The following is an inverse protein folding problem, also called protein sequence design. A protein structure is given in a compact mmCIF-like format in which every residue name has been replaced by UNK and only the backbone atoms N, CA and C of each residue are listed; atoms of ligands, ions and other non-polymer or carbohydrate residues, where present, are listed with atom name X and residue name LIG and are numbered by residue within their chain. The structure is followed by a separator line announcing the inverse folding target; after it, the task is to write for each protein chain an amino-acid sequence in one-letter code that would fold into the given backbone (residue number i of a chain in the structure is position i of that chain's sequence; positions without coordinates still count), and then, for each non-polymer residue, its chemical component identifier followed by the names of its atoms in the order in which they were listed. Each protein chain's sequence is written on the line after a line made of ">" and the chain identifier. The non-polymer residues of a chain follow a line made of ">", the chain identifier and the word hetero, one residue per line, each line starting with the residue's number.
data_IF_286838839723
#
_entry.id   IF_286838839723
#
_cell.length_a   1.000
_cell.length_b   1.000
_cell.length_c   1.000
_cell.angle_alpha   90.00
_cell.angle_beta   90.00
_cell.angle_gamma   90.00
#
_symmetry.space_group_name_H-M   'P 1'
#
loop_
_entity.id
_entity.type
_entity.pdbx_description
1 polymer ?
#
# COMPACT_ATOMS: atom_id res chain seq x y z
N UNK A 1 24.72 13.09 8.20
CA UNK A 1 24.08 13.47 9.60
C UNK A 1 22.89 12.90 9.42
N UNK A 2 22.30 12.83 8.54
CA UNK A 2 21.27 11.94 8.67
C UNK A 2 21.19 10.36 9.83
N UNK A 3 22.29 9.80 9.63
CA UNK A 3 22.17 8.34 9.90
C UNK A 3 22.40 8.22 11.95
N UNK A 4 23.46 9.50 12.11
CA UNK A 4 23.30 9.92 12.85
C UNK A 4 22.79 10.30 14.18
N UNK A 5 21.55 10.67 13.23
CA UNK A 5 20.34 11.51 14.29
C UNK A 5 19.49 10.89 14.48
N UNK A 6 18.91 9.75 13.27
CA UNK A 6 18.06 8.66 13.34
C UNK A 6 18.07 7.72 13.28
N UNK A 7 19.23 7.27 12.92
CA UNK A 7 19.84 5.63 12.95
C UNK A 7 19.09 4.88 13.84
N UNK A 8 18.80 5.15 14.89
CA UNK A 8 18.48 4.98 16.34
C UNK A 8 17.27 4.07 16.12
N UNK A 9 16.29 5.30 15.77
CA UNK A 9 15.07 5.84 15.84
C UNK A 9 14.02 4.82 14.49
N UNK A 10 14.48 4.82 13.75
CA UNK A 10 14.03 3.85 12.88
C UNK A 10 13.70 2.28 12.67
N UNK A 11 14.41 1.91 13.58
CA UNK A 11 14.70 0.20 13.78
C UNK A 11 15.36 -0.74 13.20
N UNK A 12 16.03 0.28 11.61
CA UNK A 12 16.70 -0.46 10.77
C UNK A 12 18.04 -0.19 11.17
N UNK A 13 18.72 -1.43 10.62
CA UNK A 13 20.54 -0.79 10.66
C UNK A 13 20.32 0.71 10.04
N UNK A 14 21.92 1.48 10.28
CA UNK A 14 22.59 2.36 9.67
C UNK A 14 22.48 1.84 8.25
N UNK A 15 23.45 0.42 8.22
CA UNK A 15 23.65 -0.24 6.46
C UNK A 15 23.04 -0.77 6.16
N UNK A 16 21.52 -0.49 6.23
CA UNK A 16 20.23 -0.65 5.48
C UNK A 16 19.67 0.43 3.95
N UNK A 17 20.44 1.72 5.09
CA UNK A 17 19.90 2.96 3.86
C UNK A 17 20.97 3.37 2.52
N UNK A 18 20.69 3.86 1.38
CA UNK A 18 21.21 4.13 0.61
C UNK A 18 20.76 5.44 0.74
N UNK A 19 21.68 6.56 0.58
CA UNK A 19 21.21 8.25 0.77
C UNK A 19 22.12 8.42 -1.06
N UNK A 20 21.49 9.12 -1.84
CA UNK A 20 21.88 10.27 -3.08
C UNK A 20 21.49 10.95 -3.02
N UNK A 21 22.37 11.94 -3.38
CA UNK A 21 22.61 13.00 -3.43
C UNK A 21 22.63 13.14 -4.80
N UNK A 22 21.57 14.73 -5.31
CA UNK A 22 21.53 14.64 -6.71
C UNK A 22 21.30 16.48 -6.89
N UNK A 23 21.95 16.82 -7.81
CA UNK A 23 22.35 18.22 -7.88
C UNK A 23 20.80 19.17 -9.12
N UNK A 24 19.88 18.51 -9.08
CA UNK A 24 19.19 19.24 -9.97
C UNK A 24 17.22 18.32 -9.43
N UNK A 25 16.46 18.73 -10.08
CA UNK A 25 15.15 18.09 -9.73
C UNK A 25 14.86 17.22 -10.66
N UNK A 26 15.68 17.70 -12.04
CA UNK A 26 15.67 16.67 -12.90
C UNK A 26 16.20 15.36 -13.30
N UNK A 27 17.64 15.12 -12.38
CA UNK A 27 18.36 14.30 -11.59
C UNK A 27 17.73 13.64 -10.90
N UNK A 28 17.12 14.17 -9.80
CA UNK A 28 15.87 13.53 -8.74
C UNK A 28 14.99 12.38 -9.22
N UNK A 29 14.18 13.18 -10.26
CA UNK A 29 12.88 12.32 -10.86
C UNK A 29 13.33 11.14 -11.97
N UNK A 30 14.87 11.37 -12.57
CA UNK A 30 15.12 10.38 -13.13
C UNK A 30 16.30 9.33 -12.73
N UNK A 31 16.74 9.40 -11.39
CA UNK A 31 17.19 8.81 -10.63
C UNK A 31 16.12 7.86 -9.72
N UNK A 32 15.07 7.98 -9.78
CA UNK A 32 13.71 7.73 -9.16
C UNK A 32 13.27 6.78 -9.92
N UNK A 33 13.08 6.64 -11.18
CA UNK A 33 12.31 5.90 -12.38
C UNK A 33 14.00 5.11 -12.76
N UNK A 34 15.50 5.54 -12.53
CA UNK A 34 16.36 3.98 -12.37
C UNK A 34 16.18 2.93 -11.57
N UNK A 35 15.81 3.69 -10.08
CA UNK A 35 15.97 3.20 -8.80
C UNK A 35 14.86 1.97 -8.85
N UNK A 36 13.29 2.67 -9.98
CA UNK A 36 12.17 1.82 -9.39
C UNK A 36 12.15 0.55 -10.47
N UNK A 37 13.36 0.85 -11.99
CA UNK A 37 13.18 -0.03 -12.52
C UNK A 37 14.60 -1.02 -12.49
N UNK A 38 15.30 -0.48 -11.59
CA UNK A 38 16.21 -1.80 -11.27
C UNK A 38 15.87 -2.51 -10.14
N UNK A 39 14.44 -1.64 -9.35
CA UNK A 39 13.64 -3.09 -8.03
C UNK A 39 12.89 -3.59 -8.92
N UNK A 40 12.46 -3.28 -10.21
CA UNK A 40 11.39 -3.96 -10.45
C UNK A 40 10.10 -4.75 -10.07
N UNK A 41 9.68 -3.35 -8.78
CA UNK A 41 8.66 -4.02 -8.03
C UNK A 41 7.15 -4.81 -8.55
N UNK A 42 7.19 -6.24 -7.56
CA UNK A 42 6.07 -6.71 -8.16
C UNK A 42 4.67 -6.38 -7.45
N UNK A 43 4.78 -5.33 -6.92
CA UNK A 43 3.50 -4.75 -5.90
C UNK A 43 4.22 -3.47 -5.84
N UNK A 44 3.51 -2.03 -6.24
CA UNK A 44 3.88 -1.07 -5.44
C UNK A 44 2.74 -0.64 -4.78
N UNK A 45 2.63 -0.26 -4.13
CA UNK A 45 1.39 0.63 -2.53
C UNK A 45 1.63 1.89 -2.08
N UNK A 46 1.06 2.65 -2.21
CA UNK A 46 1.12 4.30 -1.49
C UNK A 46 -0.55 4.86 -0.88
N UNK A 47 -0.43 5.98 -0.44
CA UNK A 47 -1.73 6.00 0.26
C UNK A 47 -1.77 7.44 -0.92
N UNK A 48 -2.97 7.58 -1.49
CA UNK A 48 -3.21 8.86 -2.38
C UNK A 48 -2.71 9.07 -3.74
N UNK A 49 -1.52 7.95 -3.72
CA UNK A 49 -1.01 7.68 -4.83
C UNK A 49 -1.06 8.02 -6.36
N UNK A 50 -1.91 7.59 -6.69
CA UNK A 50 -2.73 8.04 -7.57
C UNK A 50 -3.66 8.63 -7.90
N UNK A 51 -3.73 9.45 -6.78
CA UNK A 51 -4.78 10.78 -6.50
C UNK A 51 -3.80 11.63 -7.00
N UNK A 52 -2.22 11.50 -6.29
CA UNK A 52 -1.63 12.78 -5.74
C UNK A 52 -0.42 12.22 -6.61
N UNK A 53 0.74 11.86 -5.96
CA UNK A 53 2.13 11.07 -6.12
C UNK A 53 2.47 10.96 -7.78
N UNK A 54 2.13 10.06 -8.45
CA UNK A 54 2.06 9.59 -10.10
C UNK A 54 1.52 11.25 -10.49
N UNK A 55 0.63 11.57 -10.37
CA UNK A 55 0.01 12.70 -11.29
C UNK A 55 0.94 13.82 -10.73
N UNK A 56 1.54 14.06 -10.00
CA UNK A 56 2.69 15.02 -9.43
C UNK A 56 3.88 14.84 -10.65
N UNK A 57 4.50 13.58 -9.93
CA UNK A 57 5.93 13.62 -10.76
C UNK A 57 5.33 13.46 -12.05
N UNK A 58 4.72 12.78 -12.74
CA UNK A 58 4.29 12.73 -14.01
C UNK A 58 4.19 14.63 -15.04
N UNK A 59 3.42 14.92 -14.38
CA UNK A 59 3.58 16.49 -14.80
C UNK A 59 4.36 17.23 -14.57
N UNK A 60 5.40 17.11 -13.42
CA UNK A 60 6.71 17.63 -13.20
C UNK A 60 7.80 17.51 -14.22
N UNK A 61 7.35 16.12 -14.28
CA UNK A 61 8.18 15.49 -15.71
C UNK A 61 8.34 15.99 -17.07
N UNK A 62 7.17 16.73 -17.45
CA UNK A 62 6.48 17.14 -18.31
C UNK A 62 7.18 19.00 -18.24
N UNK A 63 6.65 19.29 -17.18
CA UNK A 63 7.40 20.88 -16.87
C UNK A 63 8.85 20.83 -16.97
N UNK A 64 9.41 19.81 -16.89
CA UNK A 64 10.80 19.45 -16.68
C UNK A 64 11.65 19.17 -17.95
N UNK A 65 10.43 19.18 -19.22
CA UNK A 65 11.00 18.45 -20.69
C UNK A 65 11.89 17.48 -20.76
N UNK A 66 11.22 16.40 -19.51
CA UNK A 66 12.06 15.45 -19.58
C UNK A 66 11.23 13.76 -19.17
N UNK A 67 9.96 14.25 -19.57
CA UNK A 67 9.03 13.07 -19.61
C UNK A 67 9.39 11.74 -20.13
N UNK A 68 9.59 11.93 -21.33
CA UNK A 68 9.99 10.77 -22.92
C UNK A 68 11.44 10.15 -21.99
N UNK A 69 12.08 10.92 -21.51
CA UNK A 69 13.45 9.94 -20.77
C UNK A 69 12.97 9.35 -19.58
N UNK A 70 12.20 10.17 -19.27
CA UNK A 70 11.78 9.48 -17.71
C UNK A 70 10.34 8.23 -17.77
N UNK A 71 9.81 7.98 -19.02
CA UNK A 71 8.86 7.09 -19.38
C UNK A 71 9.86 6.09 -20.14
N UNK A 72 10.84 6.02 -20.34
CA UNK A 72 11.99 5.38 -21.20
C UNK A 72 12.46 4.60 -20.14
N UNK A 73 13.16 5.37 -19.05
CA UNK A 73 13.41 4.63 -17.80
C UNK A 73 12.38 3.67 -17.13
N UNK A 74 11.43 4.13 -16.94
CA UNK A 74 10.81 3.65 -15.67
C UNK A 74 10.02 2.61 -16.27
N UNK A 75 10.25 2.54 -17.70
CA UNK A 75 9.14 1.48 -18.40
C UNK A 75 9.71 0.41 -19.11
N UNK A 76 11.40 0.61 -18.83
CA UNK A 76 12.03 0.07 -19.86
C UNK A 76 12.20 -0.43 -21.50
N UNK A 77 11.41 0.53 -22.09
CA UNK A 77 10.89 0.35 -23.17
C UNK A 77 11.85 1.57 -24.59
N UNK A 78 12.24 1.19 -25.46
CA UNK A 78 12.71 1.76 -26.67
C UNK A 78 11.77 3.27 -27.53
N UNK A 79 10.13 2.56 -27.36
CA UNK A 79 9.56 3.52 -28.21
C UNK A 79 8.39 4.08 -27.38
N UNK A 80 7.70 4.71 -28.08
CA UNK A 80 6.05 5.58 -27.50
C UNK A 80 5.06 4.54 -27.53
N UNK A 81 5.31 3.68 -26.25
CA UNK A 81 4.49 2.99 -26.23
C UNK A 81 3.20 3.91 -25.41
N UNK A 82 2.66 3.77 -25.56
CA UNK A 82 1.05 4.86 -24.88
C UNK A 82 1.07 4.47 -23.36
N UNK A 83 1.47 5.33 -22.57
CA UNK A 83 1.01 5.14 -21.28
C UNK A 83 -0.23 5.43 -21.27
N UNK A 84 -0.67 3.88 -20.38
CA UNK A 84 -1.91 3.67 -19.98
C UNK A 84 -2.03 3.90 -18.96
N UNK A 85 -2.81 5.42 -18.38
CA UNK A 85 -3.05 5.89 -16.84
C UNK A 85 -4.52 5.09 -17.16
N UNK A 86 -4.11 4.27 -15.96
CA UNK A 86 -5.62 3.39 -15.85
C UNK A 86 -5.93 4.22 -14.66
N UNK A 87 -7.71 4.66 -15.52
CA UNK A 87 -8.26 5.24 -14.28
C UNK A 87 -8.86 4.34 -13.68
N UNK A 88 -9.11 3.88 -12.16
CA UNK A 88 -9.93 3.07 -11.24
C UNK A 88 -11.47 4.02 -10.84
N UNK A 89 -12.31 3.57 -10.84
CA UNK A 89 -13.72 4.57 -10.44
C UNK A 89 -14.32 3.81 -9.88
N UNK A 90 -14.31 4.29 -8.43
CA UNK A 90 -14.56 3.72 -6.81
C UNK A 90 -16.38 4.41 -6.94
N UNK A 91 -17.08 3.59 -6.34
CA UNK A 91 -18.27 4.05 -5.65
C UNK A 91 -18.30 4.16 -4.54
N UNK A 92 -18.35 4.92 -3.54
CA UNK A 92 -18.61 5.05 -1.75
C UNK A 92 -19.99 5.41 -1.72
N UNK A 93 -20.41 4.49 -0.98
CA UNK A 93 -21.74 4.21 -0.41
C UNK A 93 -21.90 4.78 1.11
N UNK A 94 -22.30 5.85 1.29
CA UNK A 94 -22.47 6.60 2.68
C UNK A 94 -23.65 5.51 3.42
N UNK A 95 -23.46 4.60 4.29
CA UNK A 95 -24.40 3.48 4.92
C UNK A 95 -24.78 4.35 6.22
N UNK A 96 -24.36 6.04 5.58
CA UNK A 96 -25.03 6.48 7.20
C UNK A 96 -26.16 7.01 7.05
N UNK A 97 -27.25 6.77 6.79
CA UNK A 97 -28.64 7.43 6.89
C UNK A 97 -29.48 7.64 8.31
N UNK A 98 -28.77 6.59 8.71
CA UNK A 98 -29.34 6.15 10.10
C UNK A 98 -28.77 6.83 11.01
N UNK A 99 -27.74 6.97 11.49
CA UNK A 99 -26.86 7.42 12.37
C UNK A 99 -26.83 9.24 11.96
N UNK A 100 -27.00 10.23 10.34
CA UNK A 100 -27.34 10.98 10.27
C UNK A 100 -28.87 11.53 10.78
N UNK A 101 -29.84 10.77 10.68
CA UNK A 101 -31.34 10.72 11.07
C UNK A 101 -31.25 10.66 12.41
N UNK A 102 -30.80 9.83 12.97
CA UNK A 102 -30.33 9.55 14.57
C UNK A 102 -30.18 10.91 15.46
N UNK A 103 -29.00 11.71 14.85
CA UNK A 103 -28.57 12.80 15.41
C UNK A 103 -29.16 14.39 15.19
N UNK A 104 -30.06 13.79 13.82
CA UNK A 104 -31.05 15.08 14.33
C UNK A 104 -32.17 14.96 14.94
N UNK A 105 -32.88 13.71 14.97
CA UNK A 105 -34.32 13.34 16.35
C UNK A 105 -33.56 13.64 17.33
N UNK A 106 -32.40 13.49 18.07
CA UNK A 106 -32.11 13.90 18.90
C UNK A 106 -31.81 15.04 19.26
N UNK A 107 -31.46 16.07 18.46
CA UNK A 107 -31.45 17.34 17.97
C UNK A 107 -33.17 18.22 18.53
N UNK A 108 -34.07 17.59 18.02
CA UNK A 108 -35.37 17.76 17.66
C UNK A 108 -35.99 18.28 16.82
N UNK A 109 -35.02 17.96 15.61
CA UNK A 109 -35.35 18.69 14.11
C UNK A 109 -36.75 17.98 13.49
N UNK A 110 -37.68 18.29 13.50
CA UNK A 110 -38.74 17.31 12.53
C UNK A 110 -38.59 17.35 11.06
N UNK A 111 -37.87 16.44 10.61
CA UNK A 111 -37.77 16.25 8.83
C UNK A 111 -38.99 15.94 8.05
N UNK A 112 -40.24 15.99 8.69
CA UNK A 112 -40.92 15.20 8.13
C UNK A 112 -41.67 15.54 6.56
N UNK A 113 -41.09 16.90 6.41
CA UNK A 113 -40.67 17.66 5.09
C UNK A 113 -40.10 18.49 4.29
N UNK A 114 -39.16 17.81 4.29
CA UNK A 114 -38.18 18.19 3.42
C UNK A 114 -37.17 16.91 2.62
N UNK A 115 -38.06 17.18 1.10
CA UNK A 115 -37.25 15.98 0.45
C UNK A 115 -35.56 16.66 0.50
N UNK A 116 -34.63 16.09 1.30
CA UNK A 116 -33.65 16.29 0.94
C UNK A 116 -33.15 15.30 0.00
N UNK A 117 -32.87 15.55 -0.96
CA UNK A 117 -31.89 14.96 -2.04
C UNK A 117 -30.61 14.01 -1.41
N UNK A 118 -30.67 13.65 -0.92
CA UNK A 118 -29.30 13.21 -0.92
C UNK A 118 -28.31 12.36 -1.77
N UNK A 119 -27.78 12.41 -2.62
CA UNK A 119 -27.03 11.47 -3.61
C UNK A 119 -25.82 11.18 -2.39
N UNK A 120 -25.36 9.90 -1.58
CA UNK A 120 -24.24 9.80 -1.37
C UNK A 120 -23.86 8.49 -2.19
N UNK A 121 -23.59 9.17 -3.32
CA UNK A 121 -22.71 8.35 -4.60
C UNK A 121 -21.58 9.33 -5.05
N UNK A 122 -20.53 9.51 -4.35
CA UNK A 122 -18.93 9.90 -4.81
C UNK A 122 -18.63 9.00 -5.97
N UNK A 123 -18.29 9.38 -6.61
CA UNK A 123 -16.86 8.86 -7.51
C UNK A 123 -15.53 8.96 -7.31
N UNK A 124 -14.70 8.28 -7.42
CA UNK A 124 -13.58 9.19 -6.63
C UNK A 124 -12.82 8.13 -8.25
N UNK A 125 -11.84 9.29 -8.64
CA UNK A 125 -10.95 9.13 -9.68
C UNK A 125 -9.50 8.84 -9.23
N UNK A 126 -8.79 7.40 -9.12
CA UNK A 126 -7.50 7.20 -9.39
C UNK A 126 -6.89 6.94 -10.65
N UNK A 127 -5.73 7.39 -11.15
CA UNK A 127 -4.92 7.39 -12.15
C UNK A 127 -3.22 7.31 -11.97
N UNK A 128 -3.59 6.30 -12.43
CA UNK A 128 -1.62 6.09 -12.06
C UNK A 128 -1.50 5.34 -13.31
N UNK A 129 0.41 5.52 -13.48
CA UNK A 129 1.47 4.45 -14.18
C UNK A 129 1.16 3.62 -14.24
N UNK A 130 0.28 2.97 -15.20
CA UNK A 130 0.28 1.77 -15.55
C UNK A 130 1.81 1.02 -15.81
N UNK A 131 2.76 0.40 -15.07
CA UNK A 131 3.74 0.03 -15.31
C UNK A 131 3.95 -1.65 -15.49
N UNK A 132 4.16 -2.11 -16.91
CA UNK A 132 4.03 -3.86 -17.03
C UNK A 132 4.87 -5.09 -15.77
N UNK A 133 3.86 -5.25 -15.60
CA UNK A 133 3.94 -6.23 -14.22
C UNK A 133 4.43 -6.07 -12.60
N UNK A 134 4.30 -4.68 -12.70
CA UNK A 134 3.98 -4.35 -11.39
C UNK A 134 2.33 -4.11 -11.31
N UNK A 135 1.75 -4.54 -10.08
CA UNK A 135 0.63 -4.26 -9.68
C UNK A 135 0.25 -3.22 -8.64
N UNK A 136 -0.11 -1.87 -9.01
CA UNK A 136 -0.58 -1.48 -8.16
C UNK A 136 -1.33 -1.37 -7.10
N UNK A 137 -1.15 -0.92 -5.75
CA UNK A 137 -2.23 -0.79 -5.03
C UNK A 137 -2.20 0.32 -3.97
N UNK A 138 -3.64 1.55 -4.04
CA UNK A 138 -3.44 2.65 -3.72
C UNK A 138 -4.29 2.21 -1.88
N UNK A 139 -3.75 2.40 -1.22
CA UNK A 139 -4.12 2.17 0.27
C UNK A 139 -5.48 2.96 0.35
N UNK A 140 -5.60 4.38 0.00
CA UNK A 140 -7.09 5.04 0.10
C UNK A 140 -7.95 4.34 -0.12
N UNK A 141 -8.02 4.27 -1.59
CA UNK A 141 -9.10 3.10 -2.60
C UNK A 141 -9.48 2.22 -1.73
N UNK A 142 -8.12 1.44 -1.08
CA UNK A 142 -8.88 -0.10 -0.15
C UNK A 142 -9.41 0.70 0.81
N UNK A 143 -9.15 1.55 1.76
CA UNK A 143 -9.94 2.12 3.13
C UNK A 143 -10.86 2.26 2.88
N UNK A 144 -11.47 3.18 1.40
CA UNK A 144 -12.65 3.95 1.22
C UNK A 144 -13.62 2.64 1.18
N UNK A 145 -13.25 1.70 0.22
CA UNK A 145 -13.97 0.71 0.16
C UNK A 145 -14.34 -0.53 1.24
N UNK A 146 -13.53 -0.62 2.14
CA UNK A 146 -13.61 -1.54 3.55
C UNK A 146 -14.39 -0.54 4.85
N UNK A 147 -13.95 0.38 4.96
CA UNK A 147 -14.82 1.77 5.52
C UNK A 147 -15.43 2.47 5.09
N UNK A 148 -16.49 1.93 4.73
CA UNK A 148 -17.71 2.95 4.00
C UNK A 148 -18.32 4.27 5.31
N UNK A 149 -18.22 4.25 6.45
CA UNK A 149 -18.76 4.91 7.21
C UNK A 149 -17.46 6.30 7.75
N UNK A 150 -16.96 6.42 7.01
CA UNK A 150 -15.67 7.75 7.98
C UNK A 150 -15.71 9.16 6.84
N UNK A 151 -15.84 10.11 7.22
CA UNK A 151 -15.85 11.19 6.97
C UNK A 151 -14.60 12.10 6.11
N UNK A 152 -13.09 11.41 6.99
CA UNK A 152 -11.85 11.82 6.81
C UNK A 152 -11.34 10.82 5.91
N UNK A 153 -10.78 11.42 4.95
CA UNK A 153 -9.86 10.39 4.22
C UNK A 153 -8.27 10.57 4.23
N UNK A 154 -7.76 10.95 5.18
CA UNK A 154 -6.81 10.87 5.77
C UNK A 154 -5.78 9.72 6.71
N UNK A 155 -4.85 9.61 6.13
CA UNK A 155 -3.60 8.21 6.40
C UNK A 155 -3.73 7.53 8.21
N UNK A 156 -3.47 9.12 8.70
CA UNK A 156 -3.49 8.84 10.59
C UNK A 156 -5.04 8.52 10.75
N UNK A 157 -6.08 8.93 10.14
CA UNK A 157 -6.95 8.25 10.48
C UNK A 157 -7.46 6.65 10.29
N UNK A 158 -7.09 5.97 9.27
CA UNK A 158 -7.00 4.73 8.84
C UNK A 158 -6.18 4.08 9.42
N UNK A 159 -5.10 4.91 10.11
CA UNK A 159 -3.93 4.18 10.29
C UNK A 159 -4.68 4.04 12.17
N UNK A 160 -4.95 4.19 12.44
CA UNK A 160 -5.53 4.45 13.76
C UNK A 160 -6.69 3.82 13.54
N UNK A 161 -7.72 3.48 13.34
CA UNK A 161 -8.74 2.53 12.81
C UNK A 161 -8.12 1.17 12.70
N UNK A 162 -6.74 1.20 12.28
CA UNK A 162 -6.11 -0.37 11.87
C UNK A 162 -5.13 -0.71 13.41
N UNK A 163 -5.67 0.07 14.43
CA UNK A 163 -4.94 -0.34 15.68
C UNK A 163 -3.42 0.02 15.59
N UNK A 164 -2.84 0.66 14.82
CA UNK A 164 -1.78 1.29 14.62
C UNK A 164 -1.47 2.41 14.41
N UNK A 165 -0.31 2.75 15.13
CA UNK A 165 0.15 4.22 15.82
C UNK A 165 0.12 5.11 14.33
N UNK A 166 -0.51 6.67 14.46
CA UNK A 166 -0.80 7.68 13.75
C UNK A 166 0.56 7.86 13.01
N UNK A 167 0.62 8.48 11.98
CA UNK A 167 1.87 9.07 11.26
C UNK A 167 2.29 10.40 11.88
N UNK A 168 3.65 10.86 11.52
CA UNK A 168 4.31 12.20 12.13
C UNK A 168 3.84 13.06 11.47
N UNK A 169 3.32 14.39 11.74
CA UNK A 169 2.97 15.81 10.97
C UNK A 169 4.05 16.26 10.95
N UNK A 170 4.88 17.04 9.89
CA UNK A 170 5.77 18.04 9.69
C UNK A 170 4.72 18.92 9.71
N UNK A 171 5.15 20.31 10.35
CA UNK A 171 4.54 21.55 10.32
C UNK A 171 4.77 22.21 8.93
N UNK A 172 3.80 22.59 7.76
CA UNK A 172 3.71 22.82 6.64
C UNK A 172 3.58 24.35 7.29
N UNK A 173 2.53 25.04 8.04
CA UNK A 173 2.06 25.93 8.56
C UNK A 173 2.61 26.36 10.11
N UNK A 174 2.59 27.36 10.53
CA UNK A 174 2.31 27.81 11.85
C UNK A 174 1.15 27.48 12.71
N UNK A 175 1.64 26.91 13.76
CA UNK A 175 0.49 26.89 14.45
C UNK A 175 -0.16 28.52 14.86
N UNK A 176 -1.66 28.21 15.17
CA UNK A 176 -2.36 29.15 15.09
C UNK A 176 -1.67 30.25 16.56
N UNK A 177 -1.11 30.99 16.71
CA UNK A 177 0.03 32.07 18.11
C UNK A 177 1.18 31.93 17.88
N UNK A 178 1.84 30.37 17.17
CA UNK A 178 3.45 30.34 17.49
C UNK A 178 3.67 31.16 16.61
N UNK A 179 5.12 31.83 17.35
CA UNK A 179 6.25 32.41 17.06
C UNK A 179 7.48 31.47 16.29
N UNK A 180 7.07 30.47 16.11
CA UNK A 180 8.04 29.20 15.57
C UNK A 180 7.72 29.21 14.43
N UNK A 181 8.89 29.46 13.49
CA UNK A 181 8.70 29.62 11.69
C UNK A 181 9.55 28.68 11.08
N UNK A 182 9.45 27.30 11.86
CA UNK A 182 10.28 26.49 11.25
C UNK A 182 9.12 25.25 10.52
N UNK A 183 8.28 26.15 9.71
CA UNK A 183 7.86 25.38 8.89
C UNK A 183 7.62 24.88 7.13
N UNK A 184 7.47 24.21 6.31
CA UNK A 184 7.87 23.59 5.64
C UNK A 184 8.07 25.18 4.36
N UNK A 185 7.12 25.80 4.43
CA UNK A 185 6.56 26.59 3.19
C UNK A 185 8.25 27.49 3.08
N UNK A 186 8.65 28.20 4.26
CA UNK A 186 9.51 28.76 4.96
C UNK A 186 10.84 28.10 4.56
N UNK A 187 11.52 27.10 4.84
CA UNK A 187 12.21 26.14 4.44
C UNK A 187 12.39 25.58 3.14
N UNK A 188 11.22 25.66 2.49
CA UNK A 188 11.34 25.70 1.17
C UNK A 188 11.66 26.85 0.21
N UNK A 189 11.39 28.02 0.50
CA UNK A 189 11.80 29.47 -0.07
C UNK A 189 12.96 29.40 0.35
N UNK A 190 13.36 29.21 1.42
CA UNK A 190 14.71 29.65 1.53
C UNK A 190 15.60 28.34 0.80
N UNK A 191 15.43 27.38 0.47
CA UNK A 191 16.32 26.69 -0.26
C UNK A 191 16.03 27.12 -1.94
N UNK A 192 14.92 27.33 -2.13
CA UNK A 192 14.75 27.74 -3.32
C UNK A 192 15.55 29.21 -3.97
N UNK A 193 15.60 30.09 -2.53
CA UNK A 193 16.22 31.33 -3.01
C UNK A 193 17.19 31.57 -2.28
N UNK A 194 18.14 30.62 -1.76
CA UNK A 194 19.38 30.41 -0.95
C UNK A 194 20.31 31.48 -1.33
N UNK A 195 20.82 31.43 -2.02
CA UNK A 195 21.23 32.63 -2.71
C UNK A 195 20.92 33.80 -3.09
N UNK A 196 19.77 34.58 -3.04
CA UNK A 196 19.21 35.33 -3.33
C UNK A 196 18.31 36.35 -1.94
N UNK A 197 19.49 36.75 -1.23
CA UNK A 197 18.94 37.59 -0.05
C UNK A 197 18.27 38.52 0.25
N UNK A 198 18.26 39.70 -1.36
CA UNK A 198 17.03 39.84 -1.36
C UNK A 198 15.73 39.82 -1.50
N UNK A 199 15.33 38.63 -2.27
CA UNK A 199 14.00 37.79 -2.17
C UNK A 199 13.83 37.41 -1.29
N UNK A 200 14.36 36.45 -0.14
CA UNK A 200 14.30 36.19 1.22
C UNK A 200 13.81 37.19 2.28
N UNK A 201 14.72 38.16 2.03
CA UNK A 201 14.43 39.28 3.17
C UNK A 201 13.13 40.03 2.93
N UNK A 202 12.73 40.00 1.37
CA UNK A 202 11.22 40.33 0.58
C UNK A 202 10.05 39.59 1.27
N UNK A 203 10.39 38.22 1.33
CA UNK A 203 9.44 37.30 1.96
C UNK A 203 9.29 37.36 3.69
N UNK A 204 10.71 37.40 4.22
CA UNK A 204 9.97 38.05 5.81
C UNK A 204 9.63 39.14 6.10
N UNK A 205 9.91 40.20 5.28
CA UNK A 205 8.99 41.74 5.32
C UNK A 205 7.57 41.32 5.47
N UNK A 206 7.19 40.52 4.05
CA UNK A 206 5.62 40.27 4.08
C UNK A 206 5.01 39.11 4.99
N UNK A 207 5.79 37.97 5.69
CA UNK A 207 5.27 37.11 6.78
C UNK A 207 5.17 38.07 7.76
N UNK A 208 5.70 38.95 8.24
CA UNK A 208 6.28 40.27 9.32
C UNK A 208 4.80 41.03 9.69
N UNK A 209 4.66 42.06 8.29
CA UNK A 209 3.48 42.39 8.10
C UNK A 209 1.73 41.53 8.25
N UNK A 210 2.38 40.18 7.72
CA UNK A 210 0.91 39.27 8.12
C UNK A 210 0.54 38.63 9.40
N UNK A 211 1.70 38.16 10.09
CA UNK A 211 1.25 37.16 10.91
C UNK A 211 1.61 38.12 12.26
N UNK A 212 2.36 39.46 12.32
CA UNK A 212 2.71 40.54 13.51
C UNK A 212 3.61 39.65 14.05
N UNK A 213 4.48 38.52 13.94
CA UNK A 213 5.59 38.22 13.72
C UNK A 213 6.78 39.62 13.46
N UNK A 214 7.77 39.35 14.89
CA UNK A 214 9.40 40.28 14.88
C UNK A 214 9.58 40.03 13.54
N UNK A 215 10.23 41.14 12.81
CA UNK A 215 10.96 40.80 11.69
C UNK A 215 11.82 40.19 11.41
N UNK A 216 13.31 40.28 12.72
CA UNK A 216 14.13 40.01 13.12
C UNK A 216 14.17 38.16 12.71
N UNK A 217 12.63 37.73 13.58
CA UNK A 217 12.25 35.90 13.52
C UNK A 217 12.12 35.57 12.52
N UNK A 218 11.51 36.70 11.49
CA UNK A 218 11.33 36.03 10.14
C UNK A 218 12.06 36.06 9.01
N UNK A 219 13.11 36.39 9.33
CA UNK A 219 14.72 36.68 8.65
C UNK A 219 15.39 35.61 8.70
N UNK A 220 15.55 35.20 10.68
CA UNK A 220 15.99 34.38 11.14
C UNK A 220 16.03 32.75 10.33
N UNK A 221 14.13 32.74 9.74
CA UNK A 221 13.68 31.75 9.77
C UNK A 221 13.70 31.81 7.95
N UNK A 222 13.97 32.70 7.09
CA UNK A 222 14.17 32.64 5.77
C UNK A 222 15.83 32.67 5.44
N UNK A 223 16.31 33.67 6.32
CA UNK A 223 18.13 33.72 6.32
C UNK A 223 18.90 32.42 7.15
N UNK A 224 18.32 31.12 6.69
CA UNK A 224 19.07 30.43 7.06
C UNK A 224 20.49 29.72 6.99
N UNK A 225 21.05 29.16 7.19
CA UNK A 225 22.83 29.07 6.99
C UNK A 225 22.24 27.35 5.89
N UNK A 226 23.45 27.08 5.17
CA UNK A 226 23.09 25.75 4.15
C UNK A 226 23.28 24.64 5.53
N UNK A 227 23.89 24.71 6.82
CA UNK A 227 24.15 23.64 7.90
C UNK A 227 22.53 23.59 8.39
N UNK A 228 21.67 24.54 8.69
CA UNK A 228 20.49 24.16 9.21
C UNK A 228 19.41 23.83 8.02
N UNK A 229 19.83 24.33 6.62
CA UNK A 229 18.88 23.77 5.32
C UNK A 229 19.61 22.12 5.08
N UNK A 230 20.37 21.77 5.56
CA UNK A 230 21.03 20.31 5.28
C UNK A 230 20.02 19.88 6.33
N UNK A 231 20.28 20.05 7.67
CA UNK A 231 19.63 19.66 9.45
C UNK A 231 17.60 19.27 8.64
N UNK A 232 17.42 20.58 8.25
CA UNK A 232 15.76 20.41 7.91
C UNK A 232 15.71 19.44 6.38
N UNK A 233 16.63 19.13 5.59
CA UNK A 233 16.25 18.16 4.85
C UNK A 233 16.28 16.80 5.64
N UNK A 234 17.43 16.62 6.55
CA UNK A 234 17.49 15.19 6.96
C UNK A 234 16.15 14.91 7.73
N UNK A 235 15.25 16.56 8.67
CA UNK A 235 14.01 15.64 9.23
C UNK A 235 12.98 15.49 8.40
N UNK A 236 12.81 16.22 7.13
CA UNK A 236 11.98 15.93 6.06
C UNK A 236 12.41 14.38 5.68
N UNK A 237 13.43 13.93 5.46
CA UNK A 237 13.55 12.50 4.93
C UNK A 237 13.35 11.54 6.13
N UNK A 238 13.76 12.03 7.73
CA UNK A 238 12.98 10.85 8.17
C UNK A 238 11.70 10.57 8.35
N UNK A 239 11.00 12.17 8.40
CA UNK A 239 9.19 12.19 8.19
C UNK A 239 8.87 11.04 7.25
N UNK A 240 9.69 11.21 6.08
CA UNK A 240 9.15 10.60 4.78
C UNK A 240 9.12 8.48 4.91
N UNK A 241 10.26 8.62 5.37
CA UNK A 241 10.58 7.17 5.71
C UNK A 241 9.85 6.61 6.53
N UNK A 242 9.56 7.04 8.04
CA UNK A 242 8.19 7.13 8.61
C UNK A 242 7.16 6.76 8.28
N UNK A 243 6.67 8.06 7.21
CA UNK A 243 5.22 7.45 6.57
C UNK A 243 4.79 6.35 6.33
N UNK A 244 6.73 6.21 5.23
CA UNK A 244 6.85 4.95 4.62
C UNK A 244 6.80 3.44 4.99
N UNK A 245 7.00 3.63 5.85
CA UNK A 245 6.90 2.11 7.22
C UNK A 245 5.61 2.03 7.93
N UNK A 246 4.70 3.27 8.08
CA UNK A 246 3.39 2.95 8.42
C UNK A 246 2.56 2.45 7.37
N UNK A 247 2.92 2.61 6.00
CA UNK A 247 2.10 1.98 4.57
C UNK A 247 2.56 0.84 4.60
N UNK A 248 3.88 0.83 5.08
CA UNK A 248 3.67 -1.17 5.44
C UNK A 248 3.09 -1.70 6.05
N UNK A 249 3.08 -1.16 7.11
CA UNK A 249 2.36 -1.76 8.55
C UNK A 249 0.40 -2.35 7.88
N UNK A 250 -0.16 -1.00 7.43
CA UNK A 250 -1.16 -0.56 6.96
C UNK A 250 -1.57 -1.97 6.06
N UNK A 251 -0.66 -1.71 5.36
CA UNK A 251 -0.50 -3.27 3.99
C UNK A 251 -0.88 -4.35 4.75
N UNK A 252 0.01 -4.64 6.10
CA UNK A 252 -0.06 -5.98 6.36
C UNK A 252 -1.39 -6.38 6.79
N UNK A 253 -1.97 -4.98 7.77
CA UNK A 253 -3.17 -5.05 8.75
C UNK A 253 -4.93 -5.34 7.33
N UNK A 254 -4.56 -4.39 6.13
CA UNK A 254 -5.01 -4.57 4.87
C UNK A 254 -5.56 -6.51 4.72
N UNK A 255 -4.74 -7.36 4.55
CA UNK A 255 -4.31 -8.52 4.11
C UNK A 255 -5.21 -9.58 5.66
N UNK A 256 -5.26 -8.86 6.79
CA UNK A 256 -5.98 -9.59 7.44
C UNK A 256 -7.89 -9.44 7.74
N UNK A 257 -7.95 -7.51 7.45
CA UNK A 257 -8.90 -7.36 7.45
C UNK A 257 -9.98 -8.12 6.18
N UNK A 258 -9.82 -8.75 4.96
CA UNK A 258 -10.30 -8.79 4.07
C UNK A 258 -10.91 -10.00 4.36
N UNK A 259 -10.59 -10.62 5.37
CA UNK A 259 -11.20 -12.03 5.77
C UNK A 259 -12.92 -12.35 6.66
N UNK A 260 -13.90 -11.07 5.95
CA UNK A 260 -14.99 -10.61 6.64
C UNK A 260 -15.92 -11.11 5.95
N UNK A 261 -16.51 -12.70 5.78
CA UNK A 261 -17.37 -13.37 5.42
C UNK A 261 -17.37 -14.44 6.17
N UNK A 262 -18.22 -14.90 7.31
CA UNK A 262 -18.29 -16.17 7.97
C UNK A 262 -18.40 -17.55 7.20
N UNK A 263 -18.20 -18.15 6.74
CA UNK A 263 -18.17 -19.76 6.02
C UNK A 263 -17.76 -20.37 6.94
N UNK A 264 -17.51 -21.45 7.83
CA UNK A 264 -16.91 -22.29 8.45
C UNK A 264 -15.53 -22.52 8.49
N UNK A 265 -14.43 -21.81 9.50
CA UNK A 265 -13.32 -21.81 9.57
C UNK A 265 -12.43 -22.97 9.58
N UNK A 266 -11.15 -22.99 9.69
CA UNK A 266 -10.37 -24.56 10.06
C UNK A 266 -10.73 -25.18 11.67
N UNK A 267 -10.62 -26.10 11.63
CA UNK A 267 -10.97 -26.64 12.88
C UNK A 267 -9.79 -26.67 13.81
N UNK A 268 -10.01 -25.87 14.93
CA UNK A 268 -8.90 -25.84 15.94
C UNK A 268 -9.31 -26.95 17.23
N UNK A 269 -8.47 -27.73 17.47
CA UNK A 269 -8.34 -28.75 18.41
C UNK A 269 -8.03 -28.24 19.69
N UNK A 270 -8.83 -28.55 20.75
CA UNK A 270 -8.60 -28.30 22.63
C UNK A 270 -7.52 -28.62 23.20
N UNK A 271 -6.47 -27.43 23.28
CA UNK A 271 -5.06 -27.72 23.38
C UNK A 271 -5.05 -28.51 25.28
N UNK A 272 -4.43 -29.37 25.32
CA UNK A 272 -4.32 -30.14 26.51
C UNK A 272 -3.07 -29.52 27.40
N UNK A 273 -3.46 -29.15 28.33
CA UNK A 273 -3.03 -28.12 29.15
C UNK A 273 -1.62 -28.44 30.50
N UNK A 274 -1.52 -29.71 30.49
CA UNK A 274 -0.36 -30.65 31.10
C UNK A 274 0.42 -31.32 30.20
N UNK A 275 1.97 -30.68 29.44
CA UNK A 275 3.16 -31.51 28.74
C UNK A 275 4.50 -31.43 29.79
N UNK A 276 4.67 -32.55 30.57
CA UNK A 276 6.06 -33.25 31.11
C UNK A 276 7.06 -33.50 30.14
N UNK A 277 6.89 -33.77 28.63
CA UNK A 277 7.66 -34.19 27.83
C UNK A 277 7.68 -33.83 26.53
N UNK A 278 8.97 -33.24 26.21
CA UNK A 278 9.04 -32.83 24.35
C UNK A 278 7.82 -33.00 24.03
N UNK A 279 7.15 -32.05 22.81
CA UNK A 279 6.45 -32.22 22.37
C UNK A 279 6.55 -32.55 20.74
N UNK A 280 6.38 -33.28 19.51
CA UNK A 280 6.57 -32.97 18.25
C UNK A 280 6.03 -31.70 17.71
N UNK A 281 6.29 -30.82 16.62
CA UNK A 281 5.27 -30.26 16.23
C UNK A 281 5.42 -30.57 14.38
N UNK A 282 4.60 -30.78 13.79
CA UNK A 282 4.46 -31.52 12.43
C UNK A 282 3.10 -30.40 11.55
N UNK A 283 3.40 -29.68 10.56
CA UNK A 283 2.60 -28.88 10.26
C UNK A 283 2.51 -29.39 8.69
N UNK A 284 1.32 -29.22 7.53
CA UNK A 284 1.50 -29.36 5.96
C UNK A 284 2.42 -28.03 5.69
N UNK A 285 3.04 -28.57 4.62
CA UNK A 285 3.41 -27.23 3.88
C UNK A 285 2.26 -26.88 2.72
N UNK A 286 2.33 -25.73 2.94
CA UNK A 286 0.76 -24.95 2.25
C UNK A 286 -0.21 -25.31 2.09
N UNK A 287 -1.32 -26.15 3.08
CA UNK A 287 -2.08 -26.91 2.94
C UNK A 287 -3.62 -26.74 1.74
N UNK A 288 -3.52 -25.42 1.74
CA UNK A 288 -4.82 -24.87 0.35
C UNK A 288 -4.08 -24.77 -0.35
N UNK A 289 -3.42 -24.50 -0.85
CA UNK A 289 -3.03 -24.12 -2.24
C UNK A 289 -2.15 -25.29 -2.97
N UNK A 290 -2.22 -26.54 -2.05
CA UNK A 290 -1.60 -27.61 -2.53
C UNK A 290 -2.65 -28.82 -2.86
N UNK A 291 -4.16 -28.27 -1.91
CA UNK A 291 -5.09 -29.10 -1.89
C UNK A 291 -6.14 -28.92 -3.80
N UNK A 292 -5.77 -27.57 -3.57
CA UNK A 292 -6.45 -26.81 -4.38
C UNK A 292 -5.86 -27.39 -5.96
N UNK A 293 -4.16 -27.66 -5.87
CA UNK A 293 -3.43 -27.91 -7.18
C UNK A 293 -3.94 -29.58 -7.26
N UNK A 294 -3.87 -30.38 -5.97
CA UNK A 294 -3.79 -32.00 -6.13
C UNK A 294 -5.54 -32.56 -6.93
N UNK A 295 -6.58 -31.63 -6.28
CA UNK A 295 -7.93 -31.71 -6.35
C UNK A 295 -8.34 -31.15 -8.18
N UNK A 296 -7.44 -30.22 -8.17
CA UNK A 296 -7.37 -29.82 -9.48
C UNK A 296 -9.22 -28.79 -9.13
N UNK A 297 -8.82 -27.81 -8.48
CA UNK A 297 -10.08 -26.87 -7.67
C UNK A 297 -10.17 -25.64 -8.16
N UNK A 298 -11.49 -25.70 -8.95
CA UNK A 298 -11.39 -24.59 -9.67
C UNK A 298 -13.23 -24.05 -10.58
N UNK A 299 -13.04 -23.37 -10.70
CA UNK A 299 -14.54 -23.09 -11.25
C UNK A 299 -14.65 -22.65 -12.43
N UNK A 300 -13.39 -23.42 -13.24
CA UNK A 300 -12.98 -23.92 -14.50
C UNK A 300 -13.17 -25.17 -15.04
N UNK A 301 -12.83 -25.98 -13.51
CA UNK A 301 -12.38 -27.35 -14.07
C UNK A 301 -13.88 -28.22 -13.06
N UNK A 302 -15.00 -27.69 -12.35
CA UNK A 302 -15.55 -27.87 -12.00
C UNK A 302 -16.75 -28.76 -13.03
N UNK A 303 -17.47 -29.46 -12.04
CA UNK A 303 -18.55 -30.39 -13.37
C UNK A 303 -19.88 -30.88 -12.32
N UNK A 304 -20.53 -30.34 -13.29
CA UNK A 304 -22.30 -31.06 -12.99
C UNK A 304 -22.39 -32.49 -12.39
N UNK A 305 -21.44 -33.31 -13.12
CA UNK A 305 -21.85 -34.87 -12.40
C UNK A 305 -20.62 -35.76 -12.11
N UNK A 306 -20.72 -36.54 -11.74
CA UNK A 306 -19.35 -37.71 -11.77
C UNK A 306 -18.98 -38.03 -13.22
N UNK A 307 -17.86 -38.20 -13.15
CA UNK A 307 -17.30 -39.07 -13.69
C UNK A 307 -16.05 -39.84 -13.56
N UNK A 308 -15.71 -41.06 -14.25
CA UNK A 308 -14.48 -42.15 -13.91
C UNK A 308 -13.56 -41.01 -14.07
N UNK A 309 -12.95 -40.12 -14.38
CA UNK A 309 -11.87 -39.07 -14.79
C UNK A 309 -12.13 -38.10 -13.81
N UNK A 310 -13.05 -37.76 -12.79
CA UNK A 310 -13.33 -36.75 -11.88
C UNK A 310 -12.72 -37.12 -10.22
N UNK A 311 -12.45 -35.73 -9.22
CA UNK A 311 -11.75 -35.80 -7.97
C UNK A 311 -13.40 -35.26 -7.20
N UNK A 312 -13.83 -36.23 -6.76
CA UNK A 312 -14.77 -35.83 -5.97
C UNK A 312 -14.96 -35.13 -4.25
N UNK A 313 -14.63 -34.12 -3.67
CA UNK A 313 -14.43 -33.67 -2.30
C UNK A 313 -15.53 -33.79 -1.71
N UNK A 314 -15.66 -34.65 -0.69
CA UNK A 314 -17.01 -35.03 0.02
C UNK A 314 -16.02 -34.80 1.56
N UNK A 315 -16.82 -34.42 1.92
CA UNK A 315 -16.57 -34.31 3.79
C UNK A 315 -18.06 -34.16 4.96
N UNK A 316 -17.77 -35.18 5.77
CA UNK A 316 -19.14 -35.32 6.47
C UNK A 316 -20.78 -36.06 5.34
N UNK A 317 -20.33 -36.51 4.84
CA UNK A 317 -21.36 -37.22 3.57
C UNK A 317 -21.88 -35.70 2.68
N UNK A 318 -21.14 -35.05 2.76
CA UNK A 318 -21.59 -33.70 2.44
C UNK A 318 -20.71 -33.46 0.76
N UNK A 319 -21.24 -33.35 -0.62
CA UNK A 319 -20.35 -33.29 -1.66
C UNK A 319 -20.09 -31.80 -1.66
N UNK A 320 -18.98 -31.17 -1.71
CA UNK A 320 -18.75 -29.93 -2.11
C UNK A 320 -18.24 -29.47 -3.55
N UNK A 321 -17.97 -30.40 -4.17
CA UNK A 321 -17.56 -30.33 -5.83
C UNK A 321 -17.00 -31.19 -6.09
N UNK A 322 -17.50 -31.77 -7.55
CA UNK A 322 -16.51 -32.35 -8.47
C UNK A 322 -15.66 -31.85 -9.40
N UNK A 323 -14.69 -32.01 -9.41
CA UNK A 323 -13.45 -31.45 -10.47
C UNK A 323 -12.98 -32.47 -11.41
N UNK A 324 -12.30 -32.44 -12.87
CA UNK A 324 -11.68 -32.97 -13.43
C UNK A 324 -10.23 -32.94 -13.06
N UNK A 325 -9.44 -33.89 -13.29
CA UNK A 325 -8.51 -34.85 -12.51
C UNK A 325 -7.25 -34.01 -14.14
N UNK A 326 -6.26 -33.27 -13.63
CA UNK A 326 -5.17 -32.90 -14.48
C UNK A 326 -4.04 -34.06 -14.68
N UNK A 327 -3.84 -35.05 -13.66
CA UNK A 327 -2.58 -36.03 -13.99
C UNK A 327 -1.34 -35.47 -13.69
N UNK A 328 -1.18 -34.17 -13.21
CA UNK A 328 0.41 -33.86 -13.47
C UNK A 328 0.77 -33.03 -14.30
N UNK A 329 -0.51 -33.40 -15.33
CA UNK A 329 0.00 -32.09 -16.91
C UNK A 329 -0.32 -30.88 -16.55
N UNK A 330 0.10 -29.78 -16.60
CA UNK A 330 0.11 -28.60 -16.59
C UNK A 330 -0.93 -27.91 -17.33
N UNK A 331 -0.76 -27.96 -18.17
CA UNK A 331 -2.12 -27.73 -19.24
C UNK A 331 -3.28 -27.86 -19.01
N UNK A 332 -3.88 -28.77 -18.48
CA UNK A 332 -4.73 -29.45 -17.84
C UNK A 332 -5.10 -29.17 -16.41
N UNK A 333 -4.47 -28.19 -16.14
CA UNK A 333 -5.26 -27.41 -14.20
C UNK A 333 -5.85 -26.47 -15.09
N UNK A 334 -6.96 -26.00 -14.22
CA UNK A 334 -7.78 -25.04 -14.23
C UNK A 334 -6.92 -24.02 -13.83
N UNK A 335 -7.46 -22.68 -13.67
CA UNK A 335 -7.25 -21.22 -13.69
C UNK A 335 -6.27 -21.21 -12.13
N UNK A 336 -7.29 -21.23 -10.94
CA UNK A 336 -6.39 -21.38 -9.53
C UNK A 336 -5.69 -22.24 -9.56
N UNK A 337 -5.70 -23.98 -9.71
CA UNK A 337 -4.49 -24.84 -9.76
C UNK A 337 -3.03 -24.39 -10.21
N UNK A 338 -3.61 -23.68 -11.18
CA UNK A 338 -2.72 -23.40 -11.97
C UNK A 338 -1.93 -22.28 -11.41
N UNK A 339 -2.31 -21.09 -10.85
CA UNK A 339 -2.36 -19.80 -10.26
C UNK A 339 -1.44 -20.53 -9.05
N UNK A 340 -2.15 -21.48 -8.26
CA UNK A 340 -1.31 -21.82 -7.08
C UNK A 340 0.21 -22.77 -7.21
N UNK A 341 0.13 -23.27 -8.14
CA UNK A 341 1.30 -23.67 -8.62
C UNK A 341 2.55 -22.97 -8.92
N UNK A 342 2.44 -21.99 -9.45
CA UNK A 342 2.87 -21.12 -9.91
C UNK A 342 3.56 -20.04 -9.33
N UNK A 343 2.82 -19.78 -8.50
CA UNK A 343 3.44 -19.26 -6.86
C UNK A 343 3.92 -19.82 -5.87
N UNK A 344 3.77 -21.03 -5.63
CA UNK A 344 4.36 -22.30 -4.95
C UNK A 344 5.46 -22.54 -5.58
N UNK A 345 6.16 -22.73 -6.92
CA UNK A 345 7.37 -22.48 -7.41
C UNK A 345 7.57 -21.69 -7.48
N UNK A 346 7.57 -20.12 -7.67
CA UNK A 346 8.44 -19.09 -7.16
C UNK A 346 8.52 -19.27 -5.70
N UNK A 347 8.30 -19.33 -5.02
CA UNK A 347 7.75 -19.75 -3.50
C UNK A 347 9.13 -20.21 -3.38
N UNK A 348 9.21 -21.41 -3.60
CA UNK A 348 10.30 -22.42 -3.46
C UNK A 348 11.50 -22.14 -4.05
N UNK A 349 12.04 -21.66 -5.11
CA UNK A 349 12.80 -20.61 -5.94
C UNK A 349 13.20 -19.22 -5.12
N UNK A 350 12.33 -18.86 -4.44
CA UNK A 350 12.67 -17.96 -3.51
C UNK A 350 13.22 -18.37 -2.28
N UNK A 351 12.68 -18.84 -1.79
CA UNK A 351 13.32 -19.37 -0.66
C UNK A 351 14.57 -20.49 -0.44
N UNK A 352 14.89 -20.59 -1.65
CA UNK A 352 16.06 -21.58 -2.03
C UNK A 352 17.27 -20.40 -2.19
N UNK A 353 16.65 -19.28 -2.93
CA UNK A 353 17.49 -18.02 -3.00
C UNK A 353 17.76 -17.15 -1.64
N UNK A 354 16.79 -17.34 -0.83
CA UNK A 354 17.15 -16.80 0.74
C UNK A 354 18.32 -17.81 1.28
N UNK A 355 18.02 -18.83 1.29
CA UNK A 355 19.12 -19.72 1.82
C UNK A 355 20.59 -19.38 1.16
N UNK A 356 20.71 -19.40 -0.39
CA UNK A 356 21.77 -19.21 -0.90
C UNK A 356 22.50 -17.81 -0.12
N UNK A 357 21.45 -16.53 -0.06
CA UNK A 357 21.84 -15.70 0.60
C UNK A 357 21.55 -14.88 1.56
N UNK A 358 21.83 -16.14 2.67
CA UNK A 358 21.65 -16.08 4.03
C UNK A 358 22.94 -15.03 5.09
N UNK A 359 24.18 -14.79 4.26
CA UNK A 359 24.87 -13.76 4.87
C UNK A 359 24.62 -12.61 4.13
N UNK A 360 23.95 -12.13 3.05
CA UNK A 360 24.18 -11.03 2.59
C UNK A 360 22.43 -10.71 3.32
N UNK A 361 22.50 -9.44 4.15
CA UNK A 361 21.30 -9.50 4.89
C UNK A 361 20.39 -8.95 4.11
N UNK A 362 20.69 -7.69 3.26
CA UNK A 362 19.76 -6.95 2.59
C UNK A 362 18.87 -8.01 1.56
N UNK A 363 19.78 -8.92 1.04
CA UNK A 363 18.94 -9.90 -0.03
C UNK A 363 18.52 -10.99 0.53
N UNK A 364 18.97 -11.45 2.06
CA UNK A 364 17.95 -12.14 2.56
C UNK A 364 16.59 -11.94 3.33
N UNK A 365 17.14 -10.36 3.72
CA UNK A 365 15.93 -9.83 4.00
C UNK A 365 14.37 -9.62 2.84
N UNK A 366 14.93 -9.57 1.29
CA UNK A 366 14.35 -9.20 0.22
C UNK A 366 13.77 -10.70 -0.18
N UNK A 367 14.66 -11.64 -0.14
CA UNK A 367 14.09 -12.84 -0.82
C UNK A 367 13.13 -13.48 0.53
N UNK A 368 13.49 -13.19 1.72
CA UNK A 368 12.07 -13.63 3.28
C UNK A 368 10.80 -12.65 3.10
N UNK A 369 11.01 -11.80 2.79
CA UNK A 369 9.84 -11.20 2.60
C UNK A 369 9.24 -11.27 1.03
N UNK A 370 9.83 -11.75 -0.04
CA UNK A 370 9.53 -12.10 -1.08
C UNK A 370 8.22 -13.56 -0.98
N UNK A 371 9.18 -14.68 -0.65
CA UNK A 371 8.96 -15.94 -0.11
C UNK A 371 7.60 -15.50 0.55
N UNK A 372 7.42 -14.49 2.16
CA UNK A 372 6.05 -14.48 2.40
C UNK A 372 4.97 -14.09 1.65
N UNK A 373 5.27 -13.13 0.98
CA UNK A 373 4.53 -12.24 -0.17
C UNK A 373 4.06 -13.45 -0.86
N UNK A 374 4.63 -14.44 -1.72
CA UNK A 374 4.00 -15.64 -2.52
C UNK A 374 3.64 -16.20 -1.65
N UNK A 375 3.92 -16.79 -0.36
CA UNK A 375 2.70 -17.55 0.27
C UNK A 375 1.54 -17.14 0.55
N UNK A 376 1.45 -15.60 1.18
CA UNK A 376 0.17 -14.97 1.23
C UNK A 376 -0.52 -15.36 -0.01
N UNK A 377 -0.29 -15.13 -1.16
CA UNK A 377 -0.77 -14.59 -2.54
C UNK A 377 -1.27 -16.16 -2.82
N UNK A 378 -0.27 -16.73 -2.60
CA UNK A 378 -1.43 -18.78 -2.99
C UNK A 378 -2.43 -18.59 -1.76
N UNK A 379 -2.21 -18.67 -0.64
CA UNK A 379 -3.42 -18.78 -0.28
C UNK A 379 -4.78 -17.79 -0.42
N UNK A 380 -4.43 -15.97 -0.54
CA UNK A 380 -5.42 -15.87 -0.94
C UNK A 380 -6.53 -16.28 -2.18
N UNK A 381 -5.60 -16.81 -3.24
CA UNK A 381 -6.36 -18.13 -4.65
C UNK A 381 -7.71 -18.01 -4.24
N UNK A 382 -7.43 -19.24 -3.07
CA UNK A 382 -8.94 -19.72 -2.83
C UNK A 382 -9.90 -18.57 -1.74
N UNK A 383 -9.68 -17.15 -1.34
CA UNK A 383 -9.98 -16.38 -0.97
C UNK A 383 -11.22 -15.51 -2.13
N UNK A 384 -10.20 -15.59 -2.88
CA UNK A 384 -11.65 -14.83 -4.29
C UNK A 384 -12.78 -15.92 -4.46
N UNK A 385 -12.67 -17.01 -4.23
CA UNK A 385 -14.19 -17.80 -4.31
C UNK A 385 -15.13 -17.57 -2.97
N UNK A 386 -14.44 -17.52 -1.85
CA UNK A 386 -15.25 -16.91 -0.61
C UNK A 386 -15.52 -15.25 -0.77
N UNK A 387 -15.13 -14.78 -1.58
CA UNK A 387 -15.34 -13.21 -1.64
C UNK A 387 -16.74 -12.84 -2.24
N UNK A 388 -17.76 -12.60 -1.78
CA UNK A 388 -19.20 -11.99 -2.30
C UNK A 388 -18.96 -11.29 -3.84
N UNK A 389 -18.40 -10.43 -3.98
CA UNK A 389 -17.97 -9.99 -5.08
C UNK A 389 -17.68 -10.48 -5.71
N UNK A 390 -16.45 -11.11 -5.77
CA UNK A 390 -15.77 -11.64 -6.31
C UNK A 390 -16.30 -12.56 -7.91
N UNK A 391 -16.27 -12.15 -8.96
CA UNK A 391 -16.50 -12.47 -10.19
C UNK A 391 -16.57 -14.33 -10.16
N UNK A 392 -15.49 -15.17 -9.94
CA UNK A 392 -15.25 -16.19 -8.74
C UNK A 392 -15.57 -16.83 -7.82
N UNK A 393 -16.81 -15.80 -7.42
CA UNK A 393 -17.32 -16.20 -5.82
C UNK A 393 -17.98 -17.87 -6.11
N UNK A 394 -17.61 -18.70 -4.96
CA UNK A 394 -18.61 -19.64 -5.40
C UNK A 394 -17.99 -20.09 -3.67
N UNK A 395 -19.27 -20.08 -2.71
CA UNK A 395 -19.29 -20.75 -1.34
C UNK A 395 -18.58 -22.01 -1.11
N UNK A 396 -19.22 -22.99 -2.49
CA UNK A 396 -19.02 -24.06 -2.12
C UNK A 396 -17.44 -24.72 -2.61
N UNK A 397 -16.96 -23.75 -2.74
CA UNK A 397 -15.39 -23.92 -3.44
C UNK A 397 -14.51 -22.93 -2.47
N UNK A 398 -15.19 -22.15 -1.37
CA UNK A 398 -14.38 -21.49 -0.38
C UNK A 398 -14.33 -22.11 0.77
#
# INVERSE_FOLDING_TARGET
>A
KFLSKYGSSLQCNPKDYHIIQLESQQELILKFAELYQSYSPDIEFGFNTGGYDWNFILRKSMVLDIYDQFVSIITNTKSNTDLKIQETKIRVVDLDIEKVNLKYEFAGINLNNRKIKVNPMETMKCEFLKIPRTIFIDLLIWSKKTFQTEIKNTLDVVLKRCGLSGKIDLPYLPEKGSTDLRCMFVYANAIIFHHNKQILTQFAVQLSKKTKIQLEQCEFAFLVSDDELEDYAIELAYYCSVDTMRLHELNIKRNIIIEQGKYEGALVLVPNKSFTTPVADLDFASYYPNTIILNNISTDTRLNNFTTDSNIIIDNEKTYGIFKKHHGVRDKMGIMPLMCHDLLEAHNETKRLMKIHKNDKSKYLYYSSKSNALKILANSVYRETGYKYSPLYREEIA
#
